data_IF_493774489913
#
_entry.id   IF_493774489913
#
_cell.length_a   1.000
_cell.length_b   1.000
_cell.length_c   1.000
_cell.angle_alpha   90.00
_cell.angle_beta   90.00
_cell.angle_gamma   90.00
#
_symmetry.space_group_name_H-M   'P 1'
#
loop_
_entity.id
_entity.type
_entity.pdbx_description
1 polymer ?
#
# COMPACT_ATOMS: atom_id res chain seq x y z
N UNK A 1 -1.90 -17.70 20.22
CA UNK A 1 -0.92 -18.06 20.49
C UNK A 1 -0.43 -18.99 18.62
N UNK A 2 0.01 -18.58 18.06
CA UNK A 2 0.80 -19.67 16.95
C UNK A 2 1.71 -20.72 17.48
N UNK A 3 1.64 -22.01 17.73
CA UNK A 3 2.59 -22.90 18.38
C UNK A 3 3.97 -22.91 17.59
N UNK A 4 5.12 -21.58 17.51
CA UNK A 4 6.10 -22.18 16.70
C UNK A 4 7.30 -23.04 17.36
N UNK A 5 6.60 -24.65 17.02
CA UNK A 5 7.40 -25.95 17.15
C UNK A 5 8.26 -25.69 15.97
N UNK A 6 9.78 -25.83 16.41
CA UNK A 6 11.07 -26.20 15.56
C UNK A 6 10.36 -27.45 15.48
N UNK A 7 10.92 -28.16 13.94
CA UNK A 7 10.74 -29.02 13.11
C UNK A 7 11.75 -30.44 13.64
N UNK A 8 11.67 -31.36 13.86
CA UNK A 8 12.55 -32.06 14.57
C UNK A 8 14.20 -32.24 14.08
N UNK A 9 13.99 -31.32 13.11
CA UNK A 9 16.01 -31.38 12.95
C UNK A 9 16.24 -29.99 12.81
N UNK A 10 15.61 -28.68 13.69
CA UNK A 10 16.00 -27.57 14.41
C UNK A 10 15.42 -26.52 13.91
N UNK A 11 14.73 -26.68 12.22
CA UNK A 11 14.09 -25.63 11.59
C UNK A 11 13.26 -25.31 12.23
N UNK A 12 13.45 -23.69 11.89
CA UNK A 12 12.50 -22.73 12.16
C UNK A 12 11.39 -23.04 10.66
N UNK A 13 9.98 -23.05 10.98
CA UNK A 13 9.45 -23.44 9.80
C UNK A 13 9.64 -21.84 9.16
N UNK A 14 9.25 -22.15 7.86
CA UNK A 14 9.91 -21.27 6.77
C UNK A 14 8.34 -20.36 6.70
N UNK A 15 8.40 -18.50 7.17
CA UNK A 15 6.95 -17.43 6.93
C UNK A 15 7.22 -17.00 6.26
N UNK A 16 6.34 -17.28 4.92
CA UNK A 16 6.39 -16.47 3.51
C UNK A 16 5.94 -14.86 3.78
N UNK A 17 6.12 -14.20 3.13
CA UNK A 17 6.07 -13.05 2.64
C UNK A 17 4.51 -13.27 2.36
N UNK A 18 3.46 -12.24 2.87
CA UNK A 18 2.31 -12.12 2.07
C UNK A 18 1.90 -10.83 1.28
N UNK A 19 2.19 -10.93 -0.02
CA UNK A 19 2.15 -9.53 -0.89
C UNK A 19 0.26 -9.31 -1.17
N UNK A 20 0.18 -8.38 -1.25
CA UNK A 20 -1.21 -8.07 -1.40
C UNK A 20 -1.12 -6.72 -2.72
N UNK A 21 -1.92 -7.01 -3.79
CA UNK A 21 -2.03 -6.16 -4.93
C UNK A 21 -3.00 -5.76 -5.96
N UNK A 22 -3.32 -4.97 -6.55
CA UNK A 22 -4.52 -4.80 -7.22
C UNK A 22 -4.01 -3.76 -8.48
N UNK A 23 -4.99 -3.49 -9.52
CA UNK A 23 -5.32 -1.97 -9.76
C UNK A 23 -6.47 -1.91 -9.59
N UNK A 24 -6.66 -0.37 -10.32
CA UNK A 24 -7.86 0.36 -10.04
C UNK A 24 -8.35 0.21 -8.77
N UNK A 25 -9.91 -0.50 -8.77
CA UNK A 25 -10.81 -1.06 -7.70
C UNK A 25 -10.09 -2.05 -7.11
N UNK A 26 -9.51 -2.90 -7.98
CA UNK A 26 -8.93 -4.14 -7.43
C UNK A 26 -7.37 -3.59 -6.25
N UNK A 27 -6.89 -2.74 -6.46
CA UNK A 27 -5.98 -1.79 -5.27
C UNK A 27 -6.28 -1.49 -4.25
N UNK A 28 -8.07 -0.53 -4.15
CA UNK A 28 -9.23 -0.55 -3.14
C UNK A 28 -9.04 -1.65 -2.28
N UNK A 29 -9.07 -3.04 -3.16
CA UNK A 29 -9.85 -4.06 -2.47
C UNK A 29 -8.60 -4.73 -1.50
N UNK A 30 -7.56 -4.42 -2.10
CA UNK A 30 -5.92 -4.73 -1.81
C UNK A 30 -5.91 -4.47 -0.55
N UNK A 31 -6.20 -2.98 -0.25
CA UNK A 31 -5.40 -2.19 0.66
C UNK A 31 -6.79 -2.15 1.76
N UNK A 32 -7.88 -2.78 1.80
CA UNK A 32 -9.05 -3.57 2.59
C UNK A 32 -8.48 -4.57 3.37
N UNK A 33 -8.15 -5.75 2.26
CA UNK A 33 -7.74 -6.82 2.88
C UNK A 33 -6.40 -6.89 3.52
N UNK A 34 -5.02 -5.83 3.11
CA UNK A 34 -4.03 -5.71 4.20
C UNK A 34 -4.31 -4.80 5.48
N UNK A 35 -5.35 -4.00 5.59
CA UNK A 35 -5.71 -3.79 7.25
C UNK A 35 -6.71 -5.00 7.63
N UNK A 36 -7.45 -5.72 7.06
CA UNK A 36 -7.87 -6.97 7.74
C UNK A 36 -6.68 -7.87 8.47
N UNK A 37 -5.65 -8.22 7.26
CA UNK A 37 -4.93 -9.10 7.71
C UNK A 37 -3.78 -8.92 8.62
N UNK A 38 -3.41 -7.18 8.88
CA UNK A 38 -2.63 -6.75 9.38
C UNK A 38 -3.50 -6.30 10.95
N UNK A 39 -4.71 -6.35 10.92
CA UNK A 39 -5.76 -6.15 12.32
C UNK A 39 -5.46 -7.48 12.63
N UNK A 40 -5.74 -8.79 11.84
CA UNK A 40 -6.21 -10.36 12.51
C UNK A 40 -4.32 -10.60 13.28
N UNK A 41 -3.96 -10.10 13.31
CA UNK A 41 -2.20 -9.93 14.14
C UNK A 41 -1.74 -11.39 13.93
N UNK A 42 -2.16 -12.14 12.93
CA UNK A 42 -1.67 -13.52 12.89
C UNK A 42 -0.68 -13.87 11.80
N UNK A 43 -0.02 -12.58 11.37
CA UNK A 43 1.03 -12.44 10.36
C UNK A 43 1.98 -11.23 10.72
N UNK A 44 3.06 -11.30 11.12
CA UNK A 44 3.59 -10.40 11.61
C UNK A 44 3.60 -9.09 10.28
N UNK A 45 3.90 -7.70 10.44
CA UNK A 45 3.49 -6.94 9.73
C UNK A 45 4.51 -6.49 8.77
N UNK A 46 5.93 -6.95 9.21
CA UNK A 46 7.02 -6.97 8.88
C UNK A 46 6.84 -8.11 7.25
N UNK A 47 6.00 -9.01 7.74
CA UNK A 47 5.82 -9.98 6.72
C UNK A 47 4.75 -9.58 5.73
N UNK A 48 4.06 -8.47 6.09
CA UNK A 48 2.75 -8.06 4.55
C UNK A 48 3.30 -6.86 3.65
N UNK A 49 3.48 -6.99 2.46
CA UNK A 49 3.60 -6.32 1.47
C UNK A 49 2.73 -5.90 0.40
N UNK A 50 1.90 -4.47 0.47
CA UNK A 50 0.77 -4.16 0.22
C UNK A 50 1.71 -3.03 -1.14
N UNK A 51 1.47 -3.64 -1.82
CA UNK A 51 1.57 -2.41 -3.77
C UNK A 51 0.60 -2.69 -4.54
N UNK A 52 0.08 -1.47 -4.91
CA UNK A 52 -1.53 -1.13 -5.38
C UNK A 52 -0.83 -0.24 -7.08
N UNK A 53 -1.96 -0.24 -8.18
CA UNK A 53 -1.61 0.05 -9.29
C UNK A 53 -3.15 1.05 -9.46
N UNK A 54 -2.73 2.40 -9.59
CA UNK A 54 -3.64 3.57 -9.81
C UNK A 54 -5.12 3.65 -9.25
N UNK A 55 -4.94 3.24 -7.35
CA UNK A 55 -5.70 3.33 -6.57
C UNK A 55 -6.41 4.32 -6.41
N UNK A 56 -7.41 4.56 -6.24
CA UNK A 56 -8.76 5.33 -5.62
C UNK A 56 -8.30 5.29 -4.34
N UNK A 57 -8.83 6.98 -3.56
CA UNK A 57 -8.81 6.52 -1.99
C UNK A 57 -10.00 5.67 -1.29
N UNK A 58 -9.64 4.90 -0.30
CA UNK A 58 -10.25 4.04 0.15
C UNK A 58 -10.93 3.96 1.29
N UNK A 59 -10.43 5.33 1.81
CA UNK A 59 -10.97 5.27 3.32
C UNK A 59 -10.73 6.93 3.82
N UNK A 60 -11.56 7.12 5.01
CA UNK A 60 -10.77 8.39 5.19
C UNK A 60 -9.75 8.66 6.05
N UNK A 61 -9.31 9.87 6.97
CA UNK A 61 -7.88 10.17 7.32
C UNK A 61 -7.36 9.68 8.25
N UNK A 62 -8.50 8.48 9.02
CA UNK A 62 -8.18 7.94 10.40
C UNK A 62 -7.66 6.36 9.50
N UNK A 63 -8.86 5.98 8.97
CA UNK A 63 -8.43 4.88 7.98
C UNK A 63 -6.85 4.96 7.17
N UNK A 64 -6.41 5.95 6.89
CA UNK A 64 -4.97 6.37 6.25
C UNK A 64 -4.09 6.22 7.06
N UNK A 65 -4.40 7.11 8.25
CA UNK A 65 -3.19 7.08 9.58
C UNK A 65 -3.49 5.33 10.12
N UNK A 66 -4.02 4.91 10.19
CA UNK A 66 -4.21 3.34 10.69
C UNK A 66 -3.24 2.58 10.10
N UNK A 67 -3.52 2.64 8.72
CA UNK A 67 -2.83 2.01 7.72
C UNK A 67 -1.30 2.35 7.25
N UNK A 68 -0.57 3.67 7.49
CA UNK A 68 0.58 4.01 7.96
C UNK A 68 0.83 3.33 8.93
N UNK A 69 0.77 3.51 10.02
CA UNK A 69 0.89 3.21 11.18
C UNK A 69 1.32 1.20 11.29
N UNK A 70 0.57 0.39 10.64
CA UNK A 70 -0.18 -0.81 10.99
C UNK A 70 1.02 -1.26 9.88
N UNK A 71 1.01 -0.50 8.25
CA UNK A 71 1.82 -1.14 7.56
C UNK A 71 2.78 -0.39 6.92
N UNK A 72 3.61 -0.43 8.14
CA UNK A 72 4.94 1.01 8.59
C UNK A 72 6.41 0.27 7.12
N UNK A 73 6.32 -0.89 7.19
CA UNK A 73 7.36 -1.50 6.09
C UNK A 73 7.83 -1.65 4.35
N UNK A 74 5.79 -1.33 4.41
CA UNK A 74 5.78 -2.43 2.55
C UNK A 74 4.30 -1.85 2.37
N UNK A 75 3.98 -0.26 1.78
CA UNK A 75 3.10 -0.09 1.57
C UNK A 75 2.75 0.92 0.77
N UNK A 76 3.15 0.61 -1.00
CA UNK A 76 3.67 1.38 -1.92
C UNK A 76 2.13 1.34 -2.47
N UNK A 77 2.05 2.95 -3.27
CA UNK A 77 1.10 2.72 -3.91
C UNK A 77 1.77 3.62 -5.67
N UNK A 78 1.32 3.24 -6.80
CA UNK A 78 2.31 2.95 -7.66
C UNK A 78 1.05 3.69 -8.40
N UNK A 79 1.63 5.39 -8.85
CA UNK A 79 0.30 6.24 -9.76
C UNK A 79 1.19 6.95 -11.21
N UNK A 80 0.46 6.86 -12.09
CA UNK A 80 0.76 7.02 -13.47
C UNK A 80 0.50 8.12 -13.65
N UNK A 81 1.13 9.53 -14.15
CA UNK A 81 0.77 10.74 -14.64
C UNK A 81 0.01 11.40 -14.39
N UNK A 82 -1.42 11.64 -14.75
CA UNK A 82 -2.42 11.87 -14.44
C UNK A 82 -3.81 11.43 -14.83
N UNK A 83 -3.73 10.39 -14.18
CA UNK A 83 -4.20 9.29 -13.49
C UNK A 83 -5.99 9.64 -12.72
N UNK A 84 -6.55 9.95 -13.19
CA UNK A 84 -7.84 10.72 -12.41
C UNK A 84 -8.45 9.45 -11.47
N UNK A 85 -8.16 8.12 -11.59
CA UNK A 85 -8.90 7.22 -10.40
C UNK A 85 -8.44 7.31 -9.33
N UNK A 86 -6.94 7.96 -9.23
CA UNK A 86 -6.35 7.74 -7.93
C UNK A 86 -6.96 9.27 -7.20
N UNK A 87 -7.45 10.35 -7.84
CA UNK A 87 -7.90 11.42 -6.99
C UNK A 87 -9.62 11.06 -6.71
N UNK A 88 -9.92 10.22 -6.90
CA UNK A 88 -11.51 9.79 -6.31
C UNK A 88 -11.61 8.94 -5.66
N UNK A 89 -12.38 8.88 -4.39
CA UNK A 89 -13.51 10.52 -4.35
C UNK A 89 -12.86 11.46 -3.22
N UNK A 90 -13.19 12.39 -3.33
CA UNK A 90 -12.94 13.45 -2.83
C UNK A 90 -12.98 14.25 -1.70
N UNK A 91 -14.33 13.81 -0.74
CA UNK A 91 -14.87 14.59 0.14
C UNK A 91 -14.37 13.46 1.05
N UNK A 92 -13.79 13.95 2.76
CA UNK A 92 -13.41 12.77 3.84
C UNK A 92 -12.61 11.82 3.48
N UNK A 93 -12.32 11.33 2.09
CA UNK A 93 -11.12 10.62 1.94
C UNK A 93 -9.50 10.94 1.69
N UNK A 94 -9.02 10.01 2.22
CA UNK A 94 -7.21 10.38 2.16
C UNK A 94 -6.96 9.37 1.88
N UNK A 95 -5.49 9.44 0.85
CA UNK A 95 -4.73 8.37 0.87
C UNK A 95 -3.69 8.41 2.12
N UNK A 96 -3.61 6.76 2.29
CA UNK A 96 -1.96 6.33 2.73
C UNK A 96 -1.08 6.57 2.52
N UNK A 97 0.33 6.55 2.80
CA UNK A 97 1.08 6.25 2.77
C UNK A 97 2.30 6.91 1.69
N UNK A 98 3.39 6.42 1.19
CA UNK A 98 4.31 6.55 0.25
C UNK A 98 3.64 6.17 -1.13
N UNK A 99 3.88 7.44 -2.51
CA UNK A 99 3.47 7.02 -3.45
C UNK A 99 4.90 6.96 -4.42
N UNK A 100 4.84 6.15 -5.02
CA UNK A 100 5.86 5.84 -6.19
C UNK A 100 5.17 6.53 -7.21
N UNK A 101 5.60 7.37 -8.31
CA UNK A 101 4.89 8.56 -8.88
C UNK A 101 5.74 8.56 -10.55
N UNK A 102 5.13 8.05 -11.30
CA UNK A 102 5.34 7.90 -12.76
C UNK A 102 5.66 8.97 -13.57
N UNK A 103 5.65 10.65 -13.45
CA UNK A 103 5.48 11.44 -14.18
C UNK A 103 5.69 11.33 -15.43
N UNK A 104 5.41 9.55 -16.40
CA UNK A 104 5.91 9.39 -17.58
C UNK A 104 4.81 8.35 -18.02
N UNK A 105 5.45 7.59 -19.33
CA UNK A 105 4.38 6.28 -19.48
C UNK A 105 5.18 5.15 -18.93
N UNK A 106 5.74 4.88 -17.77
CA UNK A 106 5.74 4.22 -17.28
C UNK A 106 7.05 2.92 -17.91
N UNK A 107 7.58 3.23 -18.94
CA UNK A 107 8.70 2.64 -19.72
C UNK A 107 9.93 2.03 -18.79
N UNK A 108 10.21 0.92 -19.19
CA UNK A 108 11.68 -0.08 -18.95
C UNK A 108 12.50 1.61 -18.30
N UNK A 109 13.44 1.51 -17.30
CA UNK A 109 14.13 2.66 -16.58
C UNK A 109 13.92 3.83 -17.10
N UNK A 110 12.31 4.11 -16.76
CA UNK A 110 11.43 5.39 -16.47
C UNK A 110 12.23 5.53 -15.26
N UNK A 111 12.20 7.08 -15.18
CA UNK A 111 12.29 7.75 -13.65
C UNK A 111 11.41 7.90 -12.50
N UNK A 112 11.13 7.50 -11.30
CA UNK A 112 10.23 7.48 -10.60
C UNK A 112 10.63 8.75 -9.57
N UNK A 113 9.48 9.34 -8.95
CA UNK A 113 9.48 10.27 -7.51
C UNK A 113 8.74 8.97 -6.31
N UNK A 114 9.61 9.08 -5.29
CA UNK A 114 9.12 8.76 -4.17
C UNK A 114 8.45 9.63 -3.24
N UNK A 115 7.42 10.12 -3.27
CA UNK A 115 6.81 10.71 -2.34
C UNK A 115 5.87 10.29 -1.45
N UNK A 116 6.35 10.66 0.03
CA UNK A 116 6.08 10.61 1.44
C UNK A 116 4.57 11.31 1.77
N UNK A 117 3.40 10.89 2.80
CA UNK A 117 2.46 11.90 3.35
C UNK A 117 1.51 12.10 2.31
N UNK A 118 1.23 11.01 1.79
CA UNK A 118 -0.08 10.49 1.45
C UNK A 118 -0.56 12.07 0.48
N UNK A 119 -1.82 12.68 0.35
CA UNK A 119 -2.24 13.77 -0.45
C UNK A 119 -1.81 15.16 0.56
N UNK A 120 -1.01 15.17 1.22
CA UNK A 120 -0.21 16.00 1.71
C UNK A 120 0.34 16.75 0.14
N UNK A 121 1.49 15.49 -0.39
CA UNK A 121 2.80 15.98 -1.16
C UNK A 121 2.46 16.50 -2.81
N UNK A 122 2.47 17.93 -2.51
CA UNK A 122 1.91 18.55 -3.95
C UNK A 122 2.70 18.16 -5.07
N UNK A 123 4.79 17.49 -4.65
CA UNK A 123 5.16 17.29 -5.93
C UNK A 123 5.07 15.77 -6.18
N UNK A 124 4.43 15.19 -6.47
CA UNK A 124 3.76 13.70 -7.45
C UNK A 124 2.31 14.09 -7.66
N UNK A 125 1.46 12.86 -7.88
CA UNK A 125 0.36 12.90 -8.62
C UNK A 125 -0.94 14.20 -8.33
N UNK A 126 -0.84 14.30 -6.78
CA UNK A 126 -1.87 15.52 -6.03
C UNK A 126 -1.68 16.81 -7.04
N UNK A 127 -0.13 17.07 -7.51
CA UNK A 127 -0.66 18.15 -8.65
C UNK A 127 -1.24 18.50 -9.84
N UNK A 128 -1.97 16.95 -10.20
CA UNK A 128 -2.59 17.10 -11.38
C UNK A 128 -4.19 16.67 -11.10
N UNK A 129 -4.37 16.93 -9.22
CA UNK A 129 -6.07 17.07 -8.71
C UNK A 129 -6.62 18.48 -8.97
#
# INVERSE_FOLDING_TARGET
MINNKVDQRGHKPYEPHQSITGHSLGGALASLAAAKIVHSRKIPQERIKLMTFGQPRTGDSGFAYEMEKELSFYNYRVVRGKDVIVHVPHEDYAHYSTEIFYDNDMKEASQWKYCYGGDKNMSCSKKYE
#
